data_IF_511735320428
#
_entry.id   IF_511735320428
#
_cell.length_a   1.000
_cell.length_b   1.000
_cell.length_c   1.000
_cell.angle_alpha   90.00
_cell.angle_beta   90.00
_cell.angle_gamma   90.00
#
_symmetry.space_group_name_H-M   'P 1'
#
loop_
_entity.id
_entity.type
_entity.pdbx_description
1 polymer ?
#
# COMPACT_ATOMS: atom_id res chain seq x y z
N UNK A 1 -18.21 -4.98 -7.96
CA UNK A 1 -16.83 -5.06 -7.32
C UNK A 1 -15.67 -5.43 -7.69
N UNK A 2 -14.79 -4.39 -7.32
CA UNK A 2 -14.03 -4.45 -8.43
C UNK A 2 -12.85 -5.17 -8.13
N UNK A 3 -13.01 -6.31 -8.55
CA UNK A 3 -11.64 -7.77 -8.71
C UNK A 3 -10.69 -7.19 -9.80
N UNK A 4 -9.05 -7.24 -9.44
CA UNK A 4 -8.67 -7.19 -10.65
C UNK A 4 -7.69 -8.52 -10.10
N UNK A 5 -7.62 -9.29 -11.45
CA UNK A 5 -6.63 -10.37 -11.59
C UNK A 5 -5.53 -10.18 -12.72
N UNK A 6 -3.88 -10.34 -12.09
CA UNK A 6 -2.81 -10.41 -13.33
C UNK A 6 -2.54 -11.89 -13.30
N UNK A 7 -2.65 -12.17 -14.56
CA UNK A 7 -2.38 -13.07 -15.69
C UNK A 7 -0.84 -12.97 -15.27
N UNK A 8 0.52 -13.33 -14.31
CA UNK A 8 1.77 -13.28 -15.23
C UNK A 8 1.87 -14.63 -15.67
N UNK A 9 2.27 -14.15 -17.07
CA UNK A 9 2.86 -15.53 -17.58
C UNK A 9 4.35 -15.62 -17.30
N UNK A 10 5.08 -16.51 -16.34
CA UNK A 10 6.38 -16.17 -16.56
C UNK A 10 6.83 -17.47 -17.11
N UNK A 11 7.47 -17.63 -18.54
CA UNK A 11 7.83 -18.28 -19.20
C UNK A 11 8.93 -19.12 -18.60
N UNK A 12 9.60 -19.49 -17.24
CA UNK A 12 10.45 -20.61 -16.99
C UNK A 12 9.87 -21.32 -16.44
N UNK A 13 10.28 -23.05 -16.98
CA UNK A 13 9.81 -24.22 -16.36
C UNK A 13 8.13 -24.36 -17.08
N UNK A 14 7.26 -24.50 -17.11
CA UNK A 14 5.65 -24.68 -17.67
C UNK A 14 5.19 -24.50 -16.23
N UNK A 15 4.94 -24.22 -15.57
CA UNK A 15 4.10 -23.78 -14.28
C UNK A 15 3.65 -22.39 -14.37
N UNK A 16 2.27 -22.34 -14.80
CA UNK A 16 1.51 -21.06 -14.94
C UNK A 16 0.99 -20.74 -13.86
N UNK A 17 1.55 -19.73 -12.80
CA UNK A 17 1.11 -18.90 -11.99
C UNK A 17 0.65 -18.20 -11.72
N UNK A 18 -0.76 -18.12 -11.39
CA UNK A 18 -1.78 -16.90 -11.26
C UNK A 18 -1.40 -16.22 -9.75
N UNK A 19 -1.12 -15.28 -9.77
CA UNK A 19 -1.11 -14.41 -8.50
C UNK A 19 -2.04 -13.34 -8.54
N UNK A 20 -2.32 -13.42 -7.20
CA UNK A 20 -3.72 -12.13 -6.87
C UNK A 20 -3.13 -11.05 -6.71
N UNK A 21 -3.62 -9.98 -7.54
CA UNK A 21 -2.70 -8.63 -7.29
C UNK A 21 -3.70 -7.80 -6.61
N UNK A 22 -4.94 -7.84 -6.91
CA UNK A 22 -5.72 -6.90 -5.96
C UNK A 22 -7.11 -8.02 -5.65
N UNK A 23 -7.88 -8.14 -4.85
CA UNK A 23 -9.07 -8.47 -4.35
C UNK A 23 -10.18 -7.96 -3.05
N UNK A 24 -10.79 -7.27 -3.60
CA UNK A 24 -11.66 -6.39 -2.38
C UNK A 24 -13.17 -6.01 -2.79
N UNK A 25 -13.52 -5.55 -1.76
CA UNK A 25 -15.21 -5.22 -1.32
C UNK A 25 -15.65 -4.06 -1.12
N UNK A 26 -16.91 -3.59 -0.96
CA UNK A 26 -17.20 -2.56 0.03
C UNK A 26 -18.20 -1.67 -0.43
N UNK A 27 -18.24 -1.11 0.54
CA UNK A 27 -19.51 0.25 0.59
C UNK A 27 -19.44 1.64 0.11
N UNK A 28 -20.42 2.39 -0.49
CA UNK A 28 -20.00 3.49 -1.11
C UNK A 28 -21.05 4.39 -0.77
N UNK A 29 -21.13 5.71 0.07
CA UNK A 29 -22.27 6.57 0.10
C UNK A 29 -21.67 7.98 -0.28
N UNK A 30 -21.90 8.74 -1.12
CA UNK A 30 -22.13 9.88 -1.19
C UNK A 30 -21.78 10.84 -0.21
N UNK A 31 -22.76 10.50 1.38
CA UNK A 31 -22.33 11.10 2.60
C UNK A 31 -21.36 10.49 3.02
N UNK A 32 -21.38 9.30 3.44
CA UNK A 32 -20.73 9.01 4.54
C UNK A 32 -19.26 8.28 3.67
N UNK A 33 -19.15 8.27 2.82
CA UNK A 33 -17.78 7.91 1.59
C UNK A 33 -17.67 6.44 1.95
N UNK A 34 -16.41 5.93 1.04
CA UNK A 34 -16.20 4.72 1.11
C UNK A 34 -15.38 3.53 2.16
N UNK A 35 -16.33 2.70 2.28
CA UNK A 35 -15.37 1.69 3.06
C UNK A 35 -15.11 0.20 2.28
N UNK A 36 -13.59 -0.18 2.43
CA UNK A 36 -13.43 -1.18 1.59
C UNK A 36 -12.92 -2.42 2.06
N UNK A 37 -12.66 -3.88 1.82
CA UNK A 37 -11.91 -4.68 2.83
C UNK A 37 -11.57 -5.74 1.95
N UNK A 38 -10.18 -5.54 1.83
CA UNK A 38 -9.88 -7.31 1.08
C UNK A 38 -8.45 -6.76 0.59
N UNK A 39 -7.12 -7.33 -0.12
CA UNK A 39 -6.53 -6.89 -0.81
C UNK A 39 -6.65 -5.40 -1.48
N UNK A 40 -6.33 -4.56 -1.51
CA UNK A 40 -5.89 -3.19 -2.53
C UNK A 40 -4.80 -2.24 -1.86
N UNK A 41 -4.63 -1.11 -2.75
CA UNK A 41 -3.48 -0.31 -2.49
C UNK A 41 -3.66 0.34 -1.18
N UNK A 42 -2.86 0.38 -0.58
CA UNK A 42 -2.57 1.40 0.98
C UNK A 42 -2.97 2.55 0.64
N UNK A 43 -3.39 3.23 1.88
CA UNK A 43 -3.52 4.51 1.92
C UNK A 43 -2.29 5.32 1.53
N UNK A 44 -0.98 4.39 1.96
CA UNK A 44 0.51 5.08 1.99
C UNK A 44 0.68 5.35 0.21
N UNK A 45 0.02 3.85 -0.72
CA UNK A 45 0.20 4.41 -1.68
C UNK A 45 -0.59 5.11 -2.83
N UNK A 46 -2.02 4.67 -2.02
CA UNK A 46 -2.84 5.84 -3.24
C UNK A 46 -2.33 7.37 -3.05
N UNK A 47 -1.71 7.85 -1.38
CA UNK A 47 -1.61 9.17 -0.88
C UNK A 47 -0.03 9.27 -1.45
N UNK A 48 0.98 9.18 -1.71
CA UNK A 48 2.39 9.28 -1.62
C UNK A 48 2.86 8.67 -2.97
N UNK A 49 2.59 6.91 -2.86
CA UNK A 49 3.38 6.03 -3.78
C UNK A 49 2.79 6.61 -5.11
N UNK A 50 1.60 6.41 -5.39
CA UNK A 50 0.81 6.94 -6.49
C UNK A 50 1.48 8.15 -7.57
N UNK A 51 1.92 8.75 -6.61
CA UNK A 51 2.32 10.35 -7.20
C UNK A 51 3.46 10.08 -7.91
N UNK A 52 4.94 9.09 -7.33
CA UNK A 52 5.92 9.22 -7.45
C UNK A 52 6.34 7.42 -8.20
N UNK A 53 5.12 7.13 -8.37
CA UNK A 53 5.42 5.64 -9.38
C UNK A 53 4.87 6.29 -10.89
N UNK A 54 5.99 7.07 -10.92
CA UNK A 54 5.36 7.28 -12.57
C UNK A 54 6.80 6.53 -13.29
N UNK A 55 7.90 6.21 -13.10
CA UNK A 55 8.92 5.90 -13.52
C UNK A 55 9.16 4.00 -13.40
N UNK A 56 9.48 3.09 -14.53
CA UNK A 56 9.77 1.81 -14.47
C UNK A 56 10.91 1.31 -13.83
N UNK A 57 11.91 1.83 -13.41
CA UNK A 57 12.82 1.60 -13.00
C UNK A 57 13.15 2.20 -11.26
N UNK A 58 14.26 1.18 -10.55
CA UNK A 58 13.75 1.64 -9.27
C UNK A 58 14.63 2.71 -8.59
N UNK A 59 13.91 3.56 -8.34
CA UNK A 59 14.11 4.99 -7.96
C UNK A 59 14.55 5.01 -6.62
N UNK A 60 15.58 5.55 -5.76
CA UNK A 60 15.55 5.64 -4.44
C UNK A 60 14.50 6.82 -4.31
N UNK A 61 13.24 6.58 -3.42
CA UNK A 61 12.25 7.58 -3.05
C UNK A 61 10.91 7.08 -4.03
N UNK A 62 11.31 6.19 -4.60
CA UNK A 62 9.90 5.76 -4.82
C UNK A 62 9.06 4.71 -3.78
N UNK A 63 8.09 4.95 -3.36
CA UNK A 63 7.54 5.31 -2.01
C UNK A 63 6.76 3.43 -1.69
N UNK A 64 6.59 2.80 -3.24
CA UNK A 64 6.17 1.25 -2.63
C UNK A 64 7.21 0.34 -2.39
N UNK A 65 7.23 -0.10 -1.73
CA UNK A 65 8.03 -1.36 -0.87
C UNK A 65 9.17 -1.12 -0.55
N UNK A 66 9.42 0.48 0.25
CA UNK A 66 10.40 0.87 1.18
C UNK A 66 10.45 -0.02 2.73
N UNK A 67 9.37 -1.57 2.80
CA UNK A 67 9.37 -1.76 4.08
C UNK A 67 9.87 -3.31 3.67
N UNK A 68 9.50 -4.17 4.35
CA UNK A 68 9.86 -5.64 3.77
C UNK A 68 9.60 -5.97 2.56
N UNK A 69 8.32 -5.92 2.49
CA UNK A 69 7.30 -6.23 1.39
C UNK A 69 5.86 -5.35 1.80
N UNK A 70 6.19 -4.69 0.62
CA UNK A 70 4.71 -3.68 0.65
C UNK A 70 3.52 -3.96 0.76
N UNK A 71 3.10 -5.32 0.40
CA UNK A 71 1.87 -6.37 -0.03
C UNK A 71 1.71 -6.94 1.60
N UNK A 72 2.67 -7.12 2.47
CA UNK A 72 2.53 -7.39 4.09
C UNK A 72 2.94 -6.27 4.75
N UNK A 73 3.48 -5.53 4.31
CA UNK A 73 3.98 -4.53 5.95
C UNK A 73 2.86 -2.69 5.37
N UNK A 74 1.52 -2.75 4.41
CA UNK A 74 1.13 -2.09 4.34
C UNK A 74 1.56 -1.08 3.51
N UNK A 75 2.60 -0.93 2.73
CA UNK A 75 3.35 0.23 2.02
C UNK A 75 2.27 0.41 0.52
N UNK A 76 2.42 -0.79 0.39
CA UNK A 76 1.74 -0.87 -1.20
C UNK A 76 0.14 -1.48 -1.63
N UNK A 77 -0.09 -2.55 -1.96
CA UNK A 77 -1.10 -3.63 -1.98
C UNK A 77 -1.60 -4.35 -1.16
N UNK A 78 -1.50 -3.58 0.21
CA UNK A 78 -1.89 -4.34 1.40
C UNK A 78 -3.19 -5.41 1.41
N UNK A 79 -2.33 -6.69 1.64
CA UNK A 79 -3.89 -7.66 1.94
C UNK A 79 -4.24 -7.38 3.70
N UNK A 80 -5.20 -7.65 3.79
CA UNK A 80 -6.54 -7.53 4.73
C UNK A 80 -6.48 -6.48 5.56
N UNK A 81 -6.68 -5.37 4.70
CA UNK A 81 -7.16 -4.05 5.11
C UNK A 81 -8.17 -3.86 4.67
N UNK A 82 -8.71 -3.21 6.06
CA UNK A 82 -10.53 -2.34 5.95
C UNK A 82 -9.67 -0.54 5.80
N UNK A 83 -10.29 -0.20 4.85
CA UNK A 83 -9.82 1.09 3.88
C UNK A 83 -10.99 1.91 4.01
N UNK A 84 -11.06 3.27 4.63
CA UNK A 84 -11.62 3.89 4.68
C UNK A 84 -11.41 5.15 3.77
N UNK A 85 -12.12 6.15 3.09
CA UNK A 85 -11.98 7.47 2.02
C UNK A 85 -13.63 8.23 2.35
N UNK A 86 -13.24 9.56 2.71
CA UNK A 86 -13.39 10.62 2.27
C UNK A 86 -13.55 11.89 1.72
N UNK A 87 -14.05 12.27 0.84
CA UNK A 87 -13.96 13.35 0.07
C UNK A 87 -14.56 14.45 1.28
N UNK A 88 -13.59 15.44 1.88
CA UNK A 88 -14.30 16.89 2.27
C UNK A 88 -13.57 18.10 1.89
N UNK A 89 -14.59 19.14 1.25
CA UNK A 89 -14.04 20.15 0.60
C UNK A 89 -12.51 19.43 -0.73
N UNK A 90 -11.67 20.55 -0.46
CA UNK A 90 -10.74 20.04 -1.35
C UNK A 90 -9.55 18.93 -0.77
N UNK A 91 -10.33 18.54 0.29
CA UNK A 91 -9.30 17.28 0.55
C UNK A 91 -10.07 15.75 1.01
N UNK A 92 -9.18 15.10 0.27
CA UNK A 92 -9.35 13.14 0.34
C UNK A 92 -8.93 12.69 1.35
N UNK A 93 -9.30 12.19 2.61
CA UNK A 93 -9.07 12.09 3.94
C UNK A 93 -9.05 10.41 3.71
N UNK A 94 -8.08 9.64 4.33
CA UNK A 94 -8.21 7.96 4.52
C UNK A 94 -7.50 7.59 5.82
N UNK A 95 -8.21 6.33 5.66
CA UNK A 95 -7.96 6.12 7.38
C UNK A 95 -7.74 4.22 7.20
N UNK A 96 -7.02 3.63 7.30
CA UNK A 96 -7.24 2.31 7.41
C UNK A 96 -6.49 1.16 8.77
N UNK A 97 -7.13 0.18 8.53
CA UNK A 97 -6.77 -0.90 9.28
C UNK A 97 -6.39 -1.96 8.95
N UNK A 98 -4.70 -2.76 9.10
CA UNK A 98 -4.21 -3.91 8.61
C UNK A 98 -4.34 -5.14 9.46
N UNK A 99 -4.80 -5.72 9.26
CA UNK A 99 -5.54 -7.09 10.40
C UNK A 99 -4.32 -7.77 10.18
N UNK A 100 -4.28 -8.93 11.01
CA UNK A 100 -2.74 -10.21 11.27
C UNK A 100 -3.02 -10.64 9.91
N UNK A 101 -1.98 -11.01 9.12
CA UNK A 101 -1.56 -11.44 8.05
C UNK A 101 -0.87 -13.09 8.16
N UNK A 102 -0.81 -13.83 7.24
CA UNK A 102 -0.26 -15.01 7.29
C UNK A 102 1.30 -15.17 7.10
N UNK A 103 1.88 -15.61 7.44
CA UNK A 103 3.73 -15.61 7.73
C UNK A 103 4.14 -15.44 5.65
N UNK A 104 5.05 -14.55 5.78
CA UNK A 104 5.75 -14.42 4.61
C UNK A 104 7.01 -14.79 4.53
N UNK A 105 8.09 -15.26 3.84
CA UNK A 105 9.69 -15.62 3.77
C UNK A 105 10.07 -14.23 2.87
N UNK A 106 10.49 -13.49 3.47
CA UNK A 106 11.29 -12.47 2.48
C UNK A 106 12.85 -12.93 1.72
N UNK A 107 13.03 -14.69 2.00
CA UNK A 107 14.32 -14.45 1.17
C UNK A 107 15.64 -15.17 1.77
N UNK A 108 15.96 -14.25 3.31
CA UNK A 108 16.73 -14.29 3.80
C UNK A 108 16.65 -15.22 5.41
N UNK A 109 16.06 -16.24 4.94
CA UNK A 109 15.96 -17.22 5.74
C UNK A 109 15.14 -17.16 6.88
N UNK A 110 14.66 -15.79 7.33
CA UNK A 110 13.41 -15.15 8.06
C UNK A 110 12.15 -15.24 7.96
N UNK A 111 11.18 -15.87 8.90
CA UNK A 111 9.71 -15.47 8.47
C UNK A 111 9.51 -14.13 9.07
N UNK A 112 8.74 -13.62 8.59
CA UNK A 112 7.81 -12.34 9.05
C UNK A 112 6.35 -12.43 9.29
N UNK A 113 5.62 -12.28 10.02
CA UNK A 113 4.33 -12.08 10.46
C UNK A 113 3.81 -10.65 10.98
N UNK A 114 3.09 -10.18 9.98
CA UNK A 114 2.27 -8.98 10.66
C UNK A 114 1.55 -9.18 11.54
N UNK A 115 1.38 -8.40 12.74
CA UNK A 115 0.10 -9.13 13.84
C UNK A 115 -0.94 -7.94 13.39
N UNK A 116 -0.46 -6.46 13.12
CA UNK A 116 -1.76 -5.74 12.78
C UNK A 116 -0.59 -4.10 12.28
N UNK A 117 -1.52 -3.37 11.69
CA UNK A 117 -1.13 -1.97 11.77
C UNK A 117 -2.56 -0.87 11.57
N UNK A 118 -1.96 0.09 10.53
CA UNK A 118 -2.73 1.23 9.91
C UNK A 118 -2.18 2.25 9.30
N UNK A 119 -2.82 2.75 8.39
CA UNK A 119 -2.88 4.44 7.76
C UNK A 119 -3.17 5.04 8.29
N UNK A 120 -3.12 6.22 8.22
CA UNK A 120 -3.45 7.78 7.75
C UNK A 120 -3.05 8.55 6.68
N UNK A 121 -3.69 9.45 6.04
CA UNK A 121 -3.45 9.88 4.86
C UNK A 121 -4.58 11.15 4.10
N UNK A 122 -3.65 12.21 4.10
CA UNK A 122 -4.18 13.11 3.01
C UNK A 122 -3.94 13.73 1.90
N UNK A 123 -4.90 13.80 0.64
CA UNK A 123 -4.39 14.16 -0.49
C UNK A 123 -4.87 15.41 -0.78
N UNK A 124 -4.98 16.37 -0.69
CA UNK A 124 -5.38 17.82 -0.71
C UNK A 124 -4.73 18.32 -1.71
N UNK A 125 -5.82 18.66 -2.37
CA UNK A 125 -6.11 19.39 -4.33
C UNK A 125 -5.83 20.86 -3.58
N UNK A 126 -4.55 21.46 -4.04
CA UNK A 126 -4.20 22.88 -3.90
C UNK A 126 -5.06 23.80 -5.42
N UNK A 127 -4.88 22.93 -6.07
CA UNK A 127 -5.33 23.19 -7.54
C UNK A 127 -6.46 22.40 -8.25
N UNK A 128 -6.70 22.78 -9.05
CA UNK A 128 -7.23 21.16 -10.33
C UNK A 128 -6.07 21.05 -10.74
N UNK A 129 -4.64 21.08 -10.76
CA UNK A 129 -3.13 20.37 -11.26
C UNK A 129 -2.53 20.23 -10.48
N UNK A 130 -2.98 20.43 -9.38
CA UNK A 130 -1.78 20.52 -8.46
C UNK A 130 -2.36 19.42 -7.26
N UNK A 131 -1.42 18.32 -6.53
CA UNK A 131 -2.28 18.10 -5.47
C UNK A 131 -1.21 17.27 -4.78
N UNK A 132 -1.24 18.22 -3.29
CA UNK A 132 0.12 17.57 -2.46
C UNK A 132 -0.68 16.28 -1.36
N UNK A 133 -0.20 15.29 -1.38
CA UNK A 133 -0.10 14.30 -0.42
C UNK A 133 0.83 14.10 1.04
N UNK A 134 0.27 13.44 1.82
CA UNK A 134 0.63 13.05 3.29
C UNK A 134 0.28 12.03 3.90
N UNK A 135 1.12 10.93 4.16
CA UNK A 135 0.86 9.79 4.47
C UNK A 135 1.48 8.87 5.51
N UNK A 136 0.94 8.72 6.82
CA UNK A 136 1.80 7.77 7.81
C UNK A 136 0.94 6.45 7.71
N UNK A 137 1.99 5.20 7.63
CA UNK A 137 1.60 3.91 7.75
C UNK A 137 2.35 2.94 9.21
N UNK A 138 2.13 3.04 10.01
CA UNK A 138 2.49 1.78 10.96
C UNK A 138 1.96 0.54 10.60
N UNK A 139 3.02 -0.57 11.29
CA UNK A 139 3.10 -2.12 11.28
C UNK A 139 3.41 -2.64 12.23
N UNK A 140 2.79 -3.62 13.04
CA UNK A 140 3.41 -4.21 14.04
C UNK A 140 3.82 -5.79 13.46
N UNK A 141 5.16 -6.15 13.16
CA UNK A 141 5.72 -7.81 12.99
C UNK A 141 6.07 -8.05 13.88
N UNK A 142 5.94 -9.67 13.90
CA UNK A 142 7.40 -10.34 14.38
C UNK A 142 7.85 -11.23 13.10
N UNK A 143 9.58 -11.42 13.64
CA UNK A 143 10.54 -11.96 12.65
C UNK A 143 11.18 -13.43 13.36
N UNK A 144 10.81 -14.16 12.76
CA UNK A 144 11.12 -15.29 13.53
C UNK A 144 12.50 -16.01 12.34
N UNK A 145 13.46 -16.30 13.45
CA UNK A 145 14.59 -17.04 12.76
C UNK A 145 14.10 -18.95 13.53
N UNK A 146 13.82 -19.09 11.69
CA UNK A 146 13.29 -20.66 12.00
C UNK A 146 14.45 -21.91 12.70
N UNK A 147 15.77 -21.38 12.33
CA UNK A 147 17.13 -22.33 12.41
C UNK A 147 17.27 -22.56 13.66
N UNK A 148 16.78 -21.61 14.73
CA UNK A 148 17.49 -21.04 16.06
C UNK A 148 15.86 -21.00 16.78
N UNK A 149 14.73 -20.91 16.12
CA UNK A 149 13.51 -20.56 16.76
C UNK A 149 13.53 -18.89 17.01
N UNK A 150 14.51 -18.22 17.70
CA UNK A 150 14.16 -17.16 18.00
C UNK A 150 13.39 -15.79 17.03
N UNK A 151 12.68 -15.32 17.94
CA UNK A 151 11.65 -14.28 17.37
C UNK A 151 11.32 -12.89 18.06
N UNK A 152 11.05 -11.79 17.74
CA UNK A 152 11.50 -10.52 18.13
C UNK A 152 10.38 -10.00 17.58
N UNK A 153 9.57 -9.07 18.06
CA UNK A 153 8.69 -7.94 17.73
C UNK A 153 9.14 -6.95 17.11
N UNK A 154 8.39 -6.12 16.28
CA UNK A 154 9.36 -4.90 16.33
C UNK A 154 7.91 -4.26 15.18
N UNK A 155 8.44 -2.59 15.62
CA UNK A 155 7.34 -1.81 14.99
C UNK A 155 7.91 -1.45 13.70
N UNK A 156 7.53 -0.79 12.47
CA UNK A 156 7.75 0.00 11.53
C UNK A 156 6.41 0.92 11.51
N UNK A 157 7.35 2.15 10.84
CA UNK A 157 6.73 3.43 10.59
C UNK A 157 7.19 3.72 9.59
N UNK A 158 6.30 4.37 8.79
CA UNK A 158 6.51 4.92 7.08
C UNK A 158 5.62 5.95 7.22
N UNK A 159 6.80 7.35 7.09
CA UNK A 159 6.25 8.35 6.96
C UNK A 159 6.55 8.67 5.39
N UNK A 160 5.59 9.26 4.83
CA UNK A 160 6.11 10.11 3.41
C UNK A 160 4.98 11.27 2.97
N UNK A 161 5.61 11.94 1.99
CA UNK A 161 5.19 13.33 0.95
C UNK A 161 4.93 13.25 -0.01
N UNK A 162 4.41 13.53 -0.81
CA UNK A 162 4.47 13.92 -2.62
C UNK A 162 3.54 15.07 -2.89
N UNK A 163 4.08 15.74 -3.79
CA UNK A 163 3.30 16.66 -4.59
C UNK A 163 3.23 15.98 -6.08
N UNK A 164 2.17 16.54 -6.89
CA UNK A 164 1.82 16.09 -8.14
C UNK A 164 1.54 17.40 -8.50
N UNK A 165 2.08 18.20 -9.71
CA UNK A 165 1.50 19.11 -10.86
C UNK A 165 1.26 18.25 -12.07
N UNK A 166 0.19 17.81 -12.78
CA UNK A 166 -0.09 18.12 -13.99
C UNK A 166 -0.75 18.71 -15.11
N UNK A 167 0.12 19.86 -15.16
CA UNK A 167 -0.73 21.09 -16.33
C UNK A 167 -0.57 20.68 -17.55
N UNK A 168 -2.07 20.87 -18.41
CA UNK A 168 -2.24 19.97 -19.65
C UNK A 168 -1.27 18.57 -20.01
N UNK A 169 -0.56 18.86 -20.90
CA UNK A 169 -0.01 17.25 -20.81
C UNK A 169 1.47 17.00 -20.39
N UNK A 170 1.69 17.47 -19.08
CA UNK A 170 2.63 17.35 -18.77
C UNK A 170 2.23 16.42 -17.09
N UNK A 171 3.49 15.98 -16.55
CA UNK A 171 3.64 15.04 -15.12
C UNK A 171 4.70 15.26 -14.26
N UNK A 172 4.47 16.32 -13.15
CA UNK A 172 5.54 16.83 -12.67
C UNK A 172 5.75 16.04 -11.14
N UNK A 173 6.18 15.30 -10.47
CA UNK A 173 6.41 14.66 -9.39
C UNK A 173 7.21 14.56 -8.22
N UNK A 174 7.34 15.28 -6.76
CA UNK A 174 7.83 14.93 -5.72
C UNK A 174 7.66 14.72 -4.60
#
# INVERSE_FOLDING_TARGET
IPAQFNWDHHYADGAHDTSRRMLYTGLKSDTWGTLTFGQQNSVYYDVVGAKTDIWDYDMIGQAPGNGINGDYDGSYRSRQMLKYKKTVGDADIYASYLFEDSEYLPGNGLRYKRKGGGSLGIDYHLTTDLTWGAAWNYTRADMRNPDNGDSKSYDQNILGTALSWTPDNWTFSA
#
